data_IF_480161163579
#
_entry.id   IF_480161163579
#
_cell.length_a   1.000
_cell.length_b   1.000
_cell.length_c   1.000
_cell.angle_alpha   90.00
_cell.angle_beta   90.00
_cell.angle_gamma   90.00
#
_symmetry.space_group_name_H-M   'P 1'
#
loop_
_entity.id
_entity.type
_entity.pdbx_description
1 polymer ?
#
# COMPACT_ATOMS: atom_id res chain seq x y z
N UNK A 1 -17.84 20.05 -19.51
CA UNK A 1 -17.77 18.98 -18.86
C UNK A 1 -16.34 18.76 -18.28
N UNK A 2 -16.92 19.27 -16.78
CA UNK A 2 -15.87 20.06 -15.88
C UNK A 2 -14.72 18.27 -15.99
N UNK A 3 -13.05 19.01 -15.85
CA UNK A 3 -12.11 17.60 -15.64
C UNK A 3 -12.73 17.49 -14.79
N UNK A 4 -13.45 17.71 -13.50
CA UNK A 4 -13.05 17.25 -12.06
C UNK A 4 -14.39 16.23 -12.54
N UNK A 5 -15.19 16.18 -13.34
CA UNK A 5 -16.25 14.90 -13.46
C UNK A 5 -15.72 13.77 -14.25
N UNK A 6 -14.45 14.16 -15.40
CA UNK A 6 -13.75 13.03 -15.46
C UNK A 6 -12.78 12.27 -14.51
N UNK A 7 -12.56 12.70 -13.77
CA UNK A 7 -11.80 11.99 -12.80
C UNK A 7 -12.83 11.27 -11.63
N UNK A 8 -14.02 11.39 -11.76
CA UNK A 8 -15.00 10.58 -11.03
C UNK A 8 -16.03 10.06 -11.35
N UNK A 9 -15.73 9.71 -13.16
CA UNK A 9 -16.29 8.28 -14.01
C UNK A 9 -15.13 7.23 -14.27
N UNK A 10 -13.80 7.39 -14.32
CA UNK A 10 -12.72 6.77 -14.42
C UNK A 10 -12.91 6.07 -12.34
N UNK A 11 -13.67 4.73 -12.52
CA UNK A 11 -13.40 3.84 -11.39
C UNK A 11 -12.22 3.57 -10.87
N UNK A 12 -11.33 4.33 -10.39
CA UNK A 12 -10.04 4.54 -10.12
C UNK A 12 -10.50 3.26 -8.78
N UNK A 13 -9.38 1.70 -9.16
CA UNK A 13 -9.09 0.82 -8.32
C UNK A 13 -8.98 1.11 -7.00
N UNK A 14 -8.32 2.27 -6.56
CA UNK A 14 -8.00 2.39 -5.35
C UNK A 14 -8.49 4.34 -5.75
N UNK A 15 -8.94 4.38 -4.38
CA UNK A 15 -9.88 6.06 -3.41
C UNK A 15 -8.48 6.73 -4.25
N UNK A 16 -9.06 8.07 -4.58
CA UNK A 16 -8.04 9.52 -4.94
C UNK A 16 -7.63 9.94 -2.93
N UNK A 17 -8.38 9.81 -2.80
CA UNK A 17 -7.79 10.24 -0.44
C UNK A 17 -6.72 9.31 -0.26
N UNK A 18 -6.93 7.98 -0.81
CA UNK A 18 -5.65 7.27 -0.06
C UNK A 18 -4.43 7.43 -0.66
N UNK A 19 -4.29 7.47 -2.09
CA UNK A 19 -3.29 8.23 -3.16
C UNK A 19 -2.54 9.46 -2.66
N UNK A 20 -3.66 10.27 -2.57
CA UNK A 20 -3.10 11.84 -1.89
C UNK A 20 -2.33 11.36 -0.48
N UNK A 21 -3.17 10.96 0.37
CA UNK A 21 -2.64 10.70 1.87
C UNK A 21 -0.73 9.95 1.63
N UNK A 22 -0.74 8.76 0.90
CA UNK A 22 0.39 8.53 0.26
C UNK A 22 1.66 9.23 -0.15
N UNK A 23 0.95 10.29 -1.19
CA UNK A 23 1.66 11.15 -1.33
C UNK A 23 2.44 11.52 -0.64
N UNK A 24 1.74 12.38 0.20
CA UNK A 24 1.49 13.58 1.47
C UNK A 24 2.72 13.26 2.53
N UNK A 25 2.61 11.71 2.91
CA UNK A 25 3.71 11.19 3.72
C UNK A 25 4.46 10.00 3.27
N UNK A 26 4.73 9.89 1.91
CA UNK A 26 5.90 9.46 1.14
C UNK A 26 6.99 10.92 0.73
N UNK A 27 6.21 12.08 0.75
CA UNK A 27 7.11 12.89 0.45
C UNK A 27 7.39 13.41 2.13
N UNK A 28 7.21 13.22 2.88
CA UNK A 28 7.35 13.60 4.42
C UNK A 28 8.48 13.09 4.64
N UNK A 29 8.44 11.53 4.34
CA UNK A 29 10.03 10.30 4.61
C UNK A 29 11.13 10.93 3.78
N UNK A 30 11.07 11.40 2.51
CA UNK A 30 12.10 11.79 1.63
C UNK A 30 12.79 13.27 1.47
N UNK A 31 11.42 13.91 2.55
CA UNK A 31 12.28 15.49 2.61
C UNK A 31 12.96 15.43 4.20
N UNK A 32 12.96 14.39 5.00
CA UNK A 32 13.24 13.84 6.50
C UNK A 32 14.56 12.83 6.11
N UNK A 33 15.08 12.84 4.93
CA UNK A 33 15.91 11.71 4.13
C UNK A 33 16.00 10.49 4.56
N UNK A 34 15.12 9.76 5.04
CA UNK A 34 14.68 8.77 5.85
C UNK A 34 14.12 7.17 4.78
N UNK A 35 15.20 7.00 3.66
CA UNK A 35 14.73 6.86 2.87
C UNK A 35 14.00 5.29 3.19
N UNK A 36 14.30 4.65 4.18
CA UNK A 36 13.98 3.56 4.53
C UNK A 36 12.23 3.25 5.22
N UNK A 37 12.17 4.61 5.75
CA UNK A 37 10.52 5.04 6.33
C UNK A 37 9.89 5.33 4.82
N UNK A 38 10.71 5.73 3.91
CA UNK A 38 9.61 5.64 2.30
C UNK A 38 9.25 4.12 1.80
N UNK A 39 10.20 3.72 1.77
CA UNK A 39 9.94 2.07 1.23
C UNK A 39 9.02 1.45 2.30
N UNK A 40 9.38 1.76 3.89
CA UNK A 40 8.30 1.29 4.52
C UNK A 40 6.43 1.44 4.61
N UNK A 41 6.87 2.88 4.42
CA UNK A 41 5.30 3.67 3.92
C UNK A 41 4.42 2.68 2.48
N UNK A 42 5.45 3.02 1.45
CA UNK A 42 5.11 2.25 0.20
C UNK A 42 4.91 0.69 0.34
N UNK A 43 5.57 -0.11 0.71
CA UNK A 43 5.30 -1.15 1.31
C UNK A 43 3.83 -1.74 1.81
N UNK A 44 3.61 -0.53 2.90
CA UNK A 44 2.44 -0.65 3.81
C UNK A 44 1.14 -0.01 3.17
N UNK A 45 1.45 0.81 2.01
CA UNK A 45 0.44 1.48 1.13
C UNK A 45 0.20 0.39 0.17
N UNK A 46 0.87 -0.22 -0.76
CA UNK A 46 0.47 -1.33 -1.70
C UNK A 46 -0.25 -2.85 -0.66
N UNK A 47 0.65 -3.51 0.35
CA UNK A 47 -0.30 -3.96 0.85
C UNK A 47 -1.83 -3.97 0.89
N UNK A 48 -2.06 -2.35 2.06
CA UNK A 48 -3.64 -2.05 2.22
C UNK A 48 -4.47 -1.91 0.82
N UNK A 49 -3.95 -1.72 0.17
CA UNK A 49 -4.60 -1.32 -0.91
C UNK A 49 -4.83 -3.03 -2.02
N UNK A 50 -3.99 -3.68 -2.20
CA UNK A 50 -3.95 -5.19 -2.75
C UNK A 50 -4.61 -6.03 -1.83
N UNK A 51 -4.38 -5.55 -0.23
CA UNK A 51 -5.23 -7.10 0.38
C UNK A 51 -6.25 -6.35 1.23
N UNK A 52 -6.45 -5.37 1.88
CA UNK A 52 -7.73 -4.85 2.60
C UNK A 52 -8.75 -4.44 1.74
N UNK A 53 -7.92 -3.16 0.67
CA UNK A 53 -9.56 -2.37 -0.26
C UNK A 53 -9.71 -3.14 -1.27
N UNK A 54 -9.04 -4.49 -1.93
CA UNK A 54 -9.50 -5.38 -2.91
C UNK A 54 -9.51 -6.56 -2.69
N UNK A 55 -9.94 -7.06 -1.66
CA UNK A 55 -10.02 -8.20 -0.46
C UNK A 55 -11.14 -9.09 -1.35
N UNK A 56 -12.05 -8.66 -1.67
CA UNK A 56 -12.84 -9.26 -2.41
C UNK A 56 -12.92 -9.60 -3.65
N UNK A 57 -12.11 -8.60 -4.53
CA UNK A 57 -11.40 -9.12 -5.88
C UNK A 57 -10.66 -10.55 -5.43
N UNK A 58 -9.32 -10.16 -4.94
CA UNK A 58 -8.57 -10.93 -4.53
C UNK A 58 -9.46 -12.44 -4.21
N UNK A 59 -10.17 -12.62 -2.77
CA UNK A 59 -10.90 -13.94 -2.94
C UNK A 59 -11.42 -14.35 -4.32
N UNK A 60 -12.42 -13.42 -5.18
CA UNK A 60 -12.54 -13.67 -6.39
C UNK A 60 -11.51 -14.92 -7.46
N UNK A 61 -10.49 -13.76 -7.61
CA UNK A 61 -9.37 -14.51 -8.45
C UNK A 61 -8.53 -15.57 -7.84
N UNK A 62 -8.46 -15.89 -6.71
CA UNK A 62 -8.03 -17.42 -5.71
C UNK A 62 -9.18 -18.21 -5.85
N UNK A 63 -10.13 -17.59 -6.59
CA UNK A 63 -11.72 -19.24 -6.03
C UNK A 63 -11.82 -19.18 -5.06
N UNK A 64 -11.94 -18.42 -3.75
CA UNK A 64 -12.29 -18.46 -2.96
C UNK A 64 -11.62 -19.50 -1.87
N UNK A 65 -10.38 -19.58 -2.30
CA UNK A 65 -8.85 -19.72 -1.52
C UNK A 65 -8.43 -18.79 -0.73
N UNK A 66 -8.72 -19.51 0.83
CA UNK A 66 -8.71 -18.68 1.52
C UNK A 66 -6.69 -18.78 1.98
N UNK A 67 -6.58 -19.84 1.88
CA UNK A 67 -4.60 -20.34 1.70
C UNK A 67 -4.36 -19.06 1.03
N UNK A 68 -4.47 -19.39 -0.42
CA UNK A 68 -3.68 -17.95 -1.00
C UNK A 68 -3.80 -16.90 -0.77
N UNK A 69 -4.85 -16.31 0.36
CA UNK A 69 -4.88 -14.91 0.50
C UNK A 69 -4.59 -14.93 1.89
N UNK A 70 -4.32 -15.85 3.17
CA UNK A 70 -3.80 -15.79 3.77
C UNK A 70 -1.89 -16.11 3.67
N UNK A 71 -1.76 -16.66 2.82
CA UNK A 71 -0.16 -16.81 2.43
C UNK A 71 0.54 -15.06 1.80
N UNK A 72 -1.18 -14.38 1.23
CA UNK A 72 -0.30 -13.05 0.37
C UNK A 72 -0.49 -12.00 1.91
N UNK A 73 -1.32 -12.24 2.25
CA UNK A 73 -1.17 -11.21 3.62
C UNK A 73 0.19 -11.60 4.69
N UNK A 74 0.68 -13.01 4.92
CA UNK A 74 1.56 -13.17 5.53
C UNK A 74 3.04 -12.74 4.40
N UNK A 75 3.15 -12.83 3.80
CA UNK A 75 4.60 -12.39 2.99
C UNK A 75 4.61 -11.00 2.59
N UNK A 76 2.70 -10.18 2.99
CA UNK A 76 3.13 -8.45 2.73
C UNK A 76 3.66 -8.70 4.44
N UNK A 77 3.36 -8.77 5.47
CA UNK A 77 3.52 -8.87 6.95
C UNK A 77 4.97 -9.13 6.89
N UNK A 78 5.54 -10.03 6.46
CA UNK A 78 7.26 -10.14 6.61
C UNK A 78 7.92 -8.99 5.53
N UNK A 79 7.31 -8.82 5.29
CA UNK A 79 8.16 -7.24 4.02
C UNK A 79 8.25 -5.96 4.76
N UNK A 80 6.75 -5.52 5.35
CA UNK A 80 6.79 -4.37 6.79
C UNK A 80 7.71 -5.25 7.95
N UNK A 81 7.95 -5.99 8.53
CA UNK A 81 8.92 -6.17 9.71
C UNK A 81 10.28 -6.17 9.16
N UNK A 82 10.09 -6.46 7.47
CA UNK A 82 12.10 -6.56 6.73
C UNK A 82 12.30 -4.70 7.57
N UNK A 83 11.75 -3.55 6.43
CA UNK A 83 11.25 -3.14 6.51
C UNK A 83 11.03 -2.16 7.46
N UNK A 84 10.93 -2.25 8.81
CA UNK A 84 10.97 -1.98 10.33
C UNK A 84 12.42 -2.35 10.44
N UNK A 85 13.07 -3.73 10.38
CA UNK A 85 14.00 -4.08 11.22
C UNK A 85 15.46 -3.27 10.53
N UNK A 86 14.97 -2.76 8.81
CA UNK A 86 16.20 -1.94 8.31
C UNK A 86 16.18 -0.49 8.75
N UNK A 87 15.09 0.16 8.95
CA UNK A 87 15.24 1.37 9.39
C UNK A 87 15.97 1.52 11.01
N UNK A 88 15.53 0.27 12.14
CA UNK A 88 15.97 0.35 13.64
C UNK A 88 17.95 -0.01 13.04
N UNK A 89 17.98 -0.70 12.34
CA UNK A 89 19.45 -1.21 11.79
C UNK A 89 20.07 0.13 11.65
N UNK A 90 19.59 0.69 10.58
CA UNK A 90 20.29 2.27 10.02
C UNK A 90 20.53 2.96 11.10
N UNK A 91 19.71 3.05 12.09
CA UNK A 91 19.83 4.21 12.88
C UNK A 91 20.60 3.84 14.24
N UNK A 92 21.94 2.97 13.86
CA UNK A 92 22.91 2.99 14.45
C UNK A 92 24.44 3.59 13.76
#
# INVERSE_FOLDING_TARGET
MDPVDILSIVTLGVPLYMVISFVAIISICLLLSRMQLGLAVSFLFVFYIGYFYNRTLLLKTIEGSIIGTVIYAILGLIIIILAMISFLSSSK
#
